data_IF_093821951424
#
_entry.id   IF_093821951424
#
_cell.length_a   1.000
_cell.length_b   1.000
_cell.length_c   1.000
_cell.angle_alpha   90.00
_cell.angle_beta   90.00
_cell.angle_gamma   90.00
#
_symmetry.space_group_name_H-M   'P 1'
#
loop_
_entity.id
_entity.type
_entity.pdbx_description
1 polymer ?
#
# COMPACT_ATOMS: atom_id res chain seq x y z
N UNK A 1 -39.21 2.78 -42.92
CA UNK A 1 -37.71 2.98 -44.01
C UNK A 1 -37.37 4.27 -43.65
N UNK A 2 -37.88 5.10 -43.74
CA UNK A 2 -37.37 6.56 -43.69
C UNK A 2 -37.15 6.72 -42.02
N UNK A 3 -37.60 6.28 -40.76
CA UNK A 3 -37.05 6.12 -40.10
C UNK A 3 -35.46 5.27 -39.38
N UNK A 4 -35.69 3.83 -40.54
CA UNK A 4 -34.77 3.02 -40.52
C UNK A 4 -33.51 3.89 -41.04
N UNK A 5 -33.86 4.79 -41.84
CA UNK A 5 -32.37 5.64 -42.96
C UNK A 5 -31.80 6.66 -42.07
N UNK A 6 -32.70 7.33 -40.86
CA UNK A 6 -32.53 8.31 -40.12
C UNK A 6 -31.86 8.07 -39.07
N UNK A 7 -31.90 6.62 -38.83
CA UNK A 7 -31.36 6.21 -37.34
C UNK A 7 -29.84 5.80 -37.99
N UNK A 8 -29.60 5.06 -39.29
CA UNK A 8 -28.56 4.96 -39.82
C UNK A 8 -27.58 5.86 -40.16
N UNK A 9 -28.09 6.86 -40.74
CA UNK A 9 -27.32 8.36 -41.00
C UNK A 9 -26.92 9.28 -39.50
N UNK A 10 -27.71 8.86 -37.95
CA UNK A 10 -27.15 9.49 -37.40
C UNK A 10 -26.52 8.23 -36.39
N UNK A 11 -26.07 6.89 -36.82
CA UNK A 11 -25.09 5.77 -36.32
C UNK A 11 -23.90 6.04 -37.41
N UNK A 12 -23.67 6.64 -38.91
CA UNK A 12 -22.56 7.17 -39.13
C UNK A 12 -22.28 8.47 -38.66
N UNK A 13 -22.98 9.17 -38.41
CA UNK A 13 -22.19 10.86 -37.61
C UNK A 13 -21.85 10.43 -36.43
N UNK A 14 -22.27 9.70 -35.42
CA UNK A 14 -21.62 9.26 -34.34
C UNK A 14 -20.50 8.22 -34.27
N UNK A 15 -20.34 7.33 -35.54
CA UNK A 15 -19.02 6.49 -35.54
C UNK A 15 -18.13 7.65 -36.50
N UNK A 16 -18.16 8.64 -37.15
CA UNK A 16 -16.93 9.53 -37.47
C UNK A 16 -16.78 10.60 -36.39
N UNK A 17 -17.50 10.99 -36.13
CA UNK A 17 -17.34 11.46 -34.37
C UNK A 17 -16.15 10.87 -33.26
N UNK A 18 -16.33 9.43 -33.34
CA UNK A 18 -15.76 8.31 -32.84
C UNK A 18 -14.13 8.70 -33.36
N UNK A 19 -13.84 8.39 -34.38
CA UNK A 19 -12.99 8.19 -35.25
C UNK A 19 -12.40 9.74 -35.24
N UNK A 20 -12.80 10.68 -35.32
CA UNK A 20 -11.86 11.89 -35.54
C UNK A 20 -11.59 11.82 -33.70
N UNK A 21 -11.98 11.56 -32.63
CA UNK A 21 -11.86 11.86 -31.43
C UNK A 21 -10.39 10.60 -31.43
N UNK A 22 -10.30 9.44 -31.31
CA UNK A 22 -9.22 8.46 -31.86
C UNK A 22 -8.03 9.44 -32.34
N UNK A 23 -7.95 9.89 -33.07
CA UNK A 23 -7.17 10.41 -34.56
C UNK A 23 -6.79 11.34 -33.79
N UNK A 24 -7.39 12.40 -33.19
CA UNK A 24 -7.04 13.59 -31.82
C UNK A 24 -5.89 12.62 -30.74
N UNK A 25 -6.19 11.67 -30.09
CA UNK A 25 -6.16 10.88 -29.60
C UNK A 25 -4.43 10.12 -29.81
N UNK A 26 -4.39 9.66 -31.32
CA UNK A 26 -3.20 8.87 -31.65
C UNK A 26 -2.18 10.01 -31.84
N UNK A 27 -2.69 11.48 -32.35
CA UNK A 27 -1.86 13.03 -32.74
C UNK A 27 -1.46 13.24 -31.42
N UNK A 28 -1.98 12.94 -30.00
CA UNK A 28 -1.30 13.19 -28.79
C UNK A 28 -0.51 12.63 -28.20
N UNK A 29 -0.79 10.81 -28.42
CA UNK A 29 -0.01 10.10 -28.28
C UNK A 29 1.56 10.30 -29.11
N UNK A 30 1.14 10.86 -30.32
CA UNK A 30 2.43 11.11 -31.20
C UNK A 30 3.37 11.91 -30.80
N UNK A 31 2.57 13.39 -29.70
CA UNK A 31 3.12 14.65 -30.12
C UNK A 31 3.88 14.04 -28.40
N UNK A 32 3.64 13.00 -27.76
CA UNK A 32 4.05 12.96 -26.02
C UNK A 32 5.44 11.95 -26.35
N UNK A 33 5.17 11.26 -27.84
CA UNK A 33 6.49 10.34 -27.90
C UNK A 33 7.51 11.14 -28.38
N UNK A 34 7.19 11.92 -29.43
CA UNK A 34 8.31 12.85 -29.73
C UNK A 34 9.11 13.80 -28.76
N UNK A 35 7.67 14.04 -27.51
CA UNK A 35 8.71 15.07 -26.19
C UNK A 35 9.62 14.15 -25.85
N UNK A 36 9.16 12.71 -25.59
CA UNK A 36 9.97 11.38 -24.31
C UNK A 36 11.28 11.44 -25.47
N UNK A 37 11.06 11.14 -26.82
CA UNK A 37 12.01 11.25 -27.31
C UNK A 37 13.72 12.28 -27.24
N UNK A 38 12.52 13.37 -27.69
CA UNK A 38 13.69 14.71 -27.56
C UNK A 38 14.08 14.34 -26.35
N UNK A 39 13.65 14.62 -25.08
CA UNK A 39 14.41 14.13 -23.47
C UNK A 39 14.94 13.17 -23.51
N UNK A 40 14.60 12.18 -23.91
CA UNK A 40 15.73 11.13 -23.84
C UNK A 40 16.93 11.37 -25.16
N UNK A 41 17.33 12.42 -25.83
CA UNK A 41 18.42 13.12 -26.45
C UNK A 41 18.83 14.53 -25.78
N UNK A 42 17.87 14.62 -25.16
CA UNK A 42 18.72 15.68 -24.05
C UNK A 42 19.53 14.86 -23.24
N UNK A 43 19.04 14.48 -22.32
CA UNK A 43 19.81 13.00 -21.55
C UNK A 43 21.08 12.72 -22.07
N UNK A 44 20.85 11.73 -23.09
CA UNK A 44 22.05 11.01 -23.51
C UNK A 44 22.91 12.21 -24.03
N UNK A 45 23.38 13.61 -24.48
CA UNK A 45 23.50 14.50 -24.73
C UNK A 45 24.59 14.72 -23.49
N UNK A 46 23.43 15.24 -22.42
CA UNK A 46 24.10 15.50 -20.95
C UNK A 46 25.19 14.29 -20.38
N UNK A 47 25.09 12.72 -20.84
CA UNK A 47 25.56 11.99 -20.30
C UNK A 47 26.84 12.09 -20.97
N UNK A 48 27.21 12.47 -22.22
CA UNK A 48 28.30 12.20 -23.16
C UNK A 48 28.99 13.98 -22.88
N UNK A 49 28.61 14.44 -21.87
CA UNK A 49 29.44 15.87 -21.28
C UNK A 49 29.86 15.52 -20.06
N UNK A 50 29.51 14.67 -19.07
CA UNK A 50 30.03 14.14 -18.15
C UNK A 50 31.48 13.17 -18.56
N UNK A 51 32.67 13.79 -17.80
CA UNK A 51 33.81 13.07 -17.75
C UNK A 51 33.86 11.99 -17.80
N UNK A 52 34.62 10.90 -18.37
CA UNK A 52 34.61 9.47 -18.14
C UNK A 52 35.78 9.13 -17.21
N UNK A 53 35.71 9.02 -15.96
CA UNK A 53 36.39 9.08 -14.66
C UNK A 53 35.59 7.53 -14.03
N UNK A 54 34.57 6.61 -14.45
CA UNK A 54 33.95 5.73 -14.05
C UNK A 54 34.13 4.05 -14.68
N UNK A 55 34.47 4.14 -15.81
CA UNK A 55 33.69 3.15 -17.32
C UNK A 55 34.48 1.91 -16.74
N UNK A 56 36.07 1.98 -16.01
CA UNK A 56 36.43 0.53 -15.81
C UNK A 56 36.55 -0.11 -14.55
N UNK A 57 35.44 0.14 -13.36
CA UNK A 57 35.52 -0.25 -12.16
C UNK A 57 34.53 -1.62 -11.90
N UNK A 58 34.15 -1.72 -13.10
CA UNK A 58 32.85 -2.27 -13.04
C UNK A 58 33.10 -3.78 -13.35
N UNK A 59 33.87 -4.57 -14.09
CA UNK A 59 34.18 -5.96 -14.90
C UNK A 59 34.92 -6.61 -13.70
N UNK A 60 35.44 -6.16 -12.63
CA UNK A 60 36.44 -7.23 -11.47
C UNK A 60 36.01 -7.36 -10.54
N UNK A 61 34.74 -7.60 -9.92
CA UNK A 61 34.51 -8.22 -8.65
C UNK A 61 33.17 -9.25 -8.84
N UNK A 62 33.16 -9.75 -9.71
CA UNK A 62 32.74 -11.53 -9.33
C UNK A 62 33.54 -12.80 -8.97
N UNK A 63 33.32 -12.17 -7.22
CA UNK A 63 33.66 -13.54 -6.89
C UNK A 63 33.21 -13.45 -5.47
N UNK A 64 31.94 -13.99 -4.46
CA UNK A 64 32.19 -13.61 -2.78
C UNK A 64 32.95 -15.04 -2.43
N UNK A 65 33.46 -14.36 -1.49
CA UNK A 65 34.14 -15.43 -0.47
C UNK A 65 33.29 -15.32 0.85
N UNK A 66 33.28 -16.10 1.33
CA UNK A 66 32.64 -16.52 3.08
C UNK A 66 33.30 -16.43 3.84
N UNK A 67 32.79 -15.78 5.23
CA UNK A 67 33.58 -15.90 6.74
C UNK A 67 34.16 -15.15 6.89
N UNK A 68 33.52 -14.26 7.75
CA UNK A 68 33.84 -13.78 9.19
C UNK A 68 32.84 -13.19 9.98
N UNK A 69 31.56 -14.20 10.28
CA UNK A 69 31.16 -13.57 11.41
C UNK A 69 31.25 -13.01 12.34
N UNK A 70 31.65 -11.15 12.82
CA UNK A 70 31.63 -10.83 13.65
C UNK A 70 30.21 -11.19 15.13
N UNK A 71 30.07 -11.70 15.52
CA UNK A 71 28.41 -12.02 16.75
C UNK A 71 29.04 -10.85 17.31
N UNK A 72 28.14 -9.84 17.07
CA UNK A 72 27.86 -8.41 18.02
C UNK A 72 26.98 -9.34 19.42
N UNK A 73 27.65 -9.31 20.52
CA UNK A 73 26.76 -10.17 21.74
C UNK A 73 25.82 -8.55 21.86
N UNK A 74 24.30 -8.92 21.48
CA UNK A 74 23.88 -7.86 22.02
C UNK A 74 23.09 -8.28 23.88
N UNK A 75 23.82 -7.40 24.57
CA UNK A 75 23.13 -7.51 26.00
C UNK A 75 21.84 -7.46 26.05
N UNK A 76 21.30 -8.56 26.72
CA UNK A 76 20.42 -8.47 27.46
C UNK A 76 19.69 -7.49 28.39
N UNK A 77 18.82 -6.64 28.09
CA UNK A 77 17.89 -5.80 28.71
C UNK A 77 17.63 -6.84 30.05
N UNK A 78 17.90 -5.77 31.09
CA UNK A 78 17.17 -6.85 32.18
C UNK A 78 15.65 -6.46 32.44
N UNK A 79 14.80 -7.57 32.62
CA UNK A 79 13.38 -7.39 33.01
C UNK A 79 12.82 -6.46 34.31
N UNK A 80 12.14 -5.64 33.70
CA UNK A 80 11.68 -4.76 35.08
C UNK A 80 10.86 -5.83 36.29
N UNK A 81 11.64 -5.45 37.21
CA UNK A 81 11.01 -5.98 38.54
C UNK A 81 9.50 -5.87 38.53
N UNK A 82 8.48 -6.80 38.38
CA UNK A 82 6.96 -6.86 38.79
C UNK A 82 6.41 -5.80 40.01
N UNK A 83 5.75 -5.13 39.59
CA UNK A 83 5.07 -4.49 40.61
C UNK A 83 3.57 -5.01 41.31
N UNK A 84 3.58 -5.38 42.46
CA UNK A 84 2.61 -6.16 43.18
C UNK A 84 0.87 -5.77 42.46
N UNK A 85 0.23 -6.63 42.34
CA UNK A 85 -0.96 -6.38 41.57
C UNK A 85 -1.95 -5.25 42.65
N UNK A 86 -2.40 -4.01 41.86
CA UNK A 86 -3.03 -3.46 42.92
C UNK A 86 -4.44 -4.14 42.48
N UNK A 87 -5.62 -4.38 43.31
CA UNK A 87 -6.73 -5.12 43.21
C UNK A 87 -7.82 -3.69 42.32
N UNK A 88 -8.05 -4.29 41.17
CA UNK A 88 -9.16 -3.60 40.27
C UNK A 88 -10.70 -3.44 40.42
N UNK A 89 -11.14 -2.71 42.01
CA UNK A 89 -12.41 -1.78 41.64
C UNK A 89 -12.48 -1.15 43.30
N UNK A 90 -13.63 -0.72 43.31
CA UNK A 90 -14.12 0.35 43.70
C UNK A 90 -14.33 0.51 45.41
N UNK A 91 -13.78 0.74 46.47
CA UNK A 91 -14.30 1.16 47.35
C UNK A 91 -13.48 2.07 47.92
N UNK A 92 -14.05 3.23 48.37
CA UNK A 92 -13.70 5.15 49.05
C UNK A 92 -13.91 4.86 50.71
N UNK A 93 -13.34 6.18 51.54
CA UNK A 93 -11.97 6.16 51.82
C UNK A 93 -12.35 5.70 53.00
N UNK A 94 -10.88 5.67 54.21
CA UNK A 94 -11.34 7.50 54.64
C UNK A 94 -9.49 7.15 54.66
N UNK A 95 -9.36 8.83 55.11
CA UNK A 95 -8.43 9.76 55.57
C UNK A 95 -7.21 9.17 56.10
N UNK A 96 -5.80 9.37 55.74
CA UNK A 96 -4.90 9.61 56.43
C UNK A 96 -3.79 9.72 56.15
N UNK A 97 -2.97 10.35 54.61
CA UNK A 97 -1.08 10.75 55.42
C UNK A 97 -0.86 11.51 54.17
N UNK A 98 -0.50 12.32 55.00
CA UNK A 98 0.26 13.65 54.14
C UNK A 98 1.05 12.82 53.71
N UNK A 99 1.46 12.67 51.89
CA UNK A 99 2.46 12.45 51.37
C UNK A 99 3.55 13.62 51.48
N UNK A 100 4.89 13.46 52.54
CA UNK A 100 5.82 14.22 52.56
C UNK A 100 6.44 14.07 51.01
N UNK A 101 6.62 15.16 50.73
CA UNK A 101 7.10 15.65 49.20
C UNK A 101 8.67 15.21 50.08
N UNK A 102 9.51 14.64 49.60
CA UNK A 102 10.62 14.51 49.40
C UNK A 102 11.54 16.01 48.61
N UNK A 103 12.26 16.60 49.34
CA UNK A 103 12.14 17.81 48.44
C UNK A 103 13.26 17.09 47.42
N UNK A 104 13.35 17.14 45.95
CA UNK A 104 13.66 16.78 45.04
C UNK A 104 15.58 17.30 44.88
N UNK A 105 15.30 18.39 45.45
CA UNK A 105 16.68 19.08 46.36
C UNK A 105 18.22 18.26 46.77
N UNK A 106 17.71 17.02 47.36
CA UNK A 106 18.46 16.30 47.76
C UNK A 106 18.20 14.69 47.43
N UNK A 107 17.62 14.06 46.62
CA UNK A 107 17.24 12.99 45.99
C UNK A 107 18.51 12.70 45.58
N UNK A 108 19.17 11.30 45.82
CA UNK A 108 20.03 10.35 45.36
C UNK A 108 19.97 10.13 44.44
N UNK A 109 18.92 9.96 43.95
CA UNK A 109 18.55 9.27 42.35
C UNK A 109 18.51 10.42 41.43
N UNK A 110 18.40 11.53 41.94
CA UNK A 110 18.49 12.62 40.78
C UNK A 110 19.93 13.42 40.85
N UNK A 111 20.53 12.91 39.90
CA UNK A 111 22.00 13.13 38.66
C UNK A 111 21.97 14.44 38.26
N UNK A 112 22.46 15.59 39.06
CA UNK A 112 22.76 16.87 38.60
C UNK A 112 23.80 16.66 37.81
N UNK A 113 23.37 17.21 36.85
CA UNK A 113 25.34 17.26 35.71
C UNK A 113 24.88 16.98 34.51
N UNK A 114 25.88 17.06 33.45
CA UNK A 114 25.76 16.28 32.54
C UNK A 114 26.44 14.95 32.39
N UNK A 115 25.54 14.06 31.80
CA UNK A 115 25.72 12.43 32.03
C UNK A 115 27.10 12.03 30.82
N UNK A 116 27.81 12.55 30.04
CA UNK A 116 28.88 12.37 29.46
C UNK A 116 30.53 12.12 29.80
N UNK A 117 30.44 12.43 30.74
CA UNK A 117 31.79 12.47 31.62
C UNK A 117 32.09 11.77 32.41
N UNK A 118 31.26 10.96 33.02
CA UNK A 118 31.82 9.66 33.71
C UNK A 118 33.09 8.55 33.18
N UNK A 119 33.78 8.67 33.36
CA UNK A 119 34.68 7.01 32.87
C UNK A 119 34.56 6.31 34.53
N UNK A 120 33.95 5.55 34.64
CA UNK A 120 33.83 4.57 35.73
C UNK A 120 35.29 4.02 36.18
N UNK A 121 35.69 4.59 36.66
CA UNK A 121 37.03 3.82 37.56
C UNK A 121 36.83 2.80 38.67
N UNK A 122 37.45 1.96 38.80
CA UNK A 122 37.14 0.77 40.00
C UNK A 122 37.23 1.73 41.36
N UNK A 123 35.91 1.59 42.58
CA UNK A 123 35.81 2.09 44.12
C UNK A 123 37.64 1.90 44.64
N UNK A 124 38.01 1.51 44.60
CA UNK A 124 39.27 0.91 45.29
C UNK A 124 40.45 2.13 45.24
N UNK A 125 40.77 2.90 43.75
CA UNK A 125 41.55 3.63 43.35
C UNK A 125 40.88 4.91 44.19
N UNK A 126 39.73 5.67 44.35
CA UNK A 126 38.90 6.49 44.81
C UNK A 126 39.28 6.97 46.01
N UNK A 127 39.40 6.14 46.82
CA UNK A 127 39.72 6.18 48.40
C UNK A 127 41.51 6.47 48.89
N UNK A 128 42.30 6.25 47.28
CA UNK A 128 43.96 6.16 48.11
C UNK A 128 43.81 7.93 47.25
N UNK A 129 43.27 8.20 45.88
CA UNK A 129 43.34 9.42 45.38
C UNK A 129 42.70 10.75 46.84
N UNK A 130 41.70 10.20 46.94
CA UNK A 130 41.45 11.17 47.96
C UNK A 130 41.61 11.71 49.23
N UNK A 131 42.64 10.72 49.50
CA UNK A 131 43.52 10.74 51.02
C UNK A 131 44.64 11.45 50.42
N UNK A 132 45.67 11.31 49.32
CA UNK A 132 46.41 11.76 49.17
C UNK A 132 46.09 13.24 48.52
N UNK A 133 45.05 13.89 48.34
CA UNK A 133 44.27 14.99 47.94
C UNK A 133 44.13 15.53 49.66
N UNK A 134 44.07 15.16 50.56
CA UNK A 134 43.79 15.50 51.70
C UNK A 134 45.45 15.87 52.40
N UNK A 135 46.02 15.07 52.26
CA UNK A 135 47.52 15.28 52.67
C UNK A 135 48.35 16.28 51.80
N UNK A 136 48.02 16.71 50.22
CA UNK A 136 48.52 17.75 49.70
C UNK A 136 47.73 18.90 50.45
N UNK A 137 46.48 19.32 50.59
CA UNK A 137 46.06 20.13 51.41
C UNK A 137 46.37 20.18 52.58
N UNK A 138 46.68 19.89 53.44
CA UNK A 138 47.20 19.77 54.69
C UNK A 138 48.23 20.62 54.46
N UNK A 139 49.41 19.71 53.72
CA UNK A 139 50.43 20.03 52.92
C UNK A 139 50.34 21.95 52.72
N UNK A 140 49.42 22.24 52.36
CA UNK A 140 49.27 23.67 51.69
C UNK A 140 48.91 24.51 52.47
N UNK A 141 47.98 24.14 53.60
CA UNK A 141 47.54 24.95 54.55
C UNK A 141 49.15 25.24 55.28
N UNK A 142 49.98 24.07 56.05
CA UNK A 142 50.88 24.23 56.96
C UNK A 142 52.12 25.11 56.04
N UNK A 143 51.92 25.25 55.03
CA UNK A 143 53.17 26.54 54.08
C UNK A 143 52.36 27.67 54.06
N UNK A 144 51.27 27.39 53.86
CA UNK A 144 50.04 29.28 54.16
C UNK A 144 50.14 29.93 55.45
N UNK A 145 50.41 28.81 56.31
CA UNK A 145 50.28 29.38 57.94
C UNK A 145 51.87 29.83 58.55
N UNK A 146 52.67 28.85 57.63
CA UNK A 146 54.39 29.15 57.94
C UNK A 146 54.34 30.94 57.13
N UNK A 147 54.20 31.24 55.60
CA UNK A 147 54.29 32.19 55.26
C UNK A 147 53.36 33.28 55.58
N UNK A 148 52.30 33.26 56.84
CA UNK A 148 51.34 33.90 57.43
C UNK A 148 52.03 34.55 58.72
N UNK A 149 53.05 33.50 59.22
CA UNK A 149 53.53 33.84 60.79
C UNK A 149 54.68 34.71 60.27
N UNK A 150 55.33 34.50 59.21
CA UNK A 150 56.71 35.15 58.52
C UNK A 150 56.13 36.90 58.36
N UNK A 151 54.91 36.49 57.77
CA UNK A 151 54.04 38.19 57.30
C UNK A 151 53.91 39.04 58.58
N UNK A 152 53.82 38.49 60.06
CA UNK A 152 53.18 38.73 60.63
C UNK A 152 54.48 39.50 62.15
N UNK A 153 55.31 38.93 61.36
CA UNK A 153 56.66 39.87 62.16
C UNK A 153 56.92 40.68 61.32
N UNK A 154 56.85 41.77 61.77
CA UNK A 154 57.61 43.32 60.98
C UNK A 154 58.60 42.72 61.71
N UNK A 155 59.93 42.27 60.75
CA UNK A 155 61.20 42.52 61.03
C UNK A 155 61.84 43.68 60.73
N UNK A 156 62.41 44.04 61.69
CA UNK A 156 63.53 45.26 61.79
C UNK A 156 64.47 45.01 60.72
N UNK A 157 65.01 45.67 59.40
CA UNK A 157 66.11 45.21 58.77
C UNK A 157 67.46 44.71 59.30
N UNK A 158 67.77 43.61 59.23
CA UNK A 158 69.17 43.06 59.57
C UNK A 158 70.29 44.07 59.21
N UNK A 159 71.34 43.96 60.68
CA UNK A 159 72.03 45.26 60.96
C UNK A 159 73.16 44.86 59.38
N UNK A 160 73.55 45.91 58.90
CA UNK A 160 74.65 46.16 58.05
C UNK A 160 75.85 45.66 58.01
N UNK A 161 76.12 45.32 57.64
CA UNK A 161 77.59 44.40 57.66
C UNK A 161 78.95 45.48 58.46
N UNK A 162 79.24 44.74 59.86
CA UNK A 162 80.17 45.54 60.06
C UNK A 162 79.03 46.36 61.44
N UNK A 163 78.22 46.83 61.56
CA UNK A 163 77.34 47.02 62.70
C UNK A 163 76.43 46.42 63.15
N UNK A 164 76.48 46.83 64.81
CA UNK A 164 75.39 45.90 65.70
C UNK A 164 74.77 46.99 65.58
N UNK A 165 72.78 46.46 66.03
CA UNK A 165 71.96 47.53 66.51
C UNK A 165 71.49 47.04 68.14
N UNK A 166 72.01 48.22 68.82
CA UNK A 166 71.50 48.12 70.03
C UNK A 166 70.30 48.89 70.25
N UNK A 167 69.47 48.24 71.13
CA UNK A 167 67.97 48.51 71.38
C UNK A 167 68.47 50.04 72.32
N UNK A 168 67.92 50.76 72.19
CA UNK A 168 67.65 52.49 72.14
C UNK A 168 66.31 52.48 72.88
N UNK A 169 66.06 52.60 74.04
CA UNK A 169 65.34 53.33 75.06
C UNK A 169 64.00 53.86 74.26
N UNK A 170 63.37 53.54 73.93
CA UNK A 170 62.18 54.71 72.77
C UNK A 170 60.80 55.19 73.53
N UNK A 171 60.80 54.40 75.31
CA UNK A 171 59.63 54.84 75.56
C UNK A 171 60.00 56.38 76.38
N UNK A 172 58.68 56.89 76.51
CA UNK A 172 58.74 58.38 76.31
C UNK A 172 59.00 59.00 77.87
N UNK A 173 60.26 58.85 77.96
CA UNK A 173 61.20 59.55 79.26
C UNK A 173 60.97 61.45 79.31
N UNK A 174 60.36 62.02 80.03
CA UNK A 174 60.28 63.60 80.22
C UNK A 174 60.70 64.07 81.28
N UNK A 175 61.92 64.58 81.26
CA UNK A 175 62.09 65.30 82.08
C UNK A 175 61.96 66.38 82.17
N UNK A 176 61.47 67.35 83.24
CA UNK A 176 60.97 68.63 83.59
C UNK A 176 62.45 69.74 83.65
N UNK A 177 62.24 70.10 82.39
CA UNK A 177 63.83 71.25 82.90
C UNK A 177 62.80 72.60 83.49
N UNK A 178 63.47 72.27 84.75
CA UNK A 178 62.76 73.93 85.30
C UNK A 178 63.81 75.22 85.21
N UNK A 179 64.42 75.68 84.12
CA UNK A 179 64.70 76.71 84.48
C UNK A 179 63.66 78.13 83.55
N UNK A 180 63.88 78.72 84.35
CA UNK A 180 62.95 80.02 84.88
C UNK A 180 63.62 80.97 83.77
N UNK A 181 63.77 81.21 82.52
CA UNK A 181 64.19 82.40 81.75
C UNK A 181 63.85 83.54 82.34
N UNK A 182 64.54 84.33 82.78
CA UNK A 182 64.60 85.79 83.34
C UNK A 182 64.45 86.72 82.08
N UNK A 183 63.30 87.28 81.62
CA UNK A 183 62.93 88.47 80.94
C UNK A 183 63.26 89.92 81.42
N UNK A 184 63.91 90.45 80.62
CA UNK A 184 64.49 91.89 80.85
C UNK A 184 64.07 92.72 79.62
N UNK A 185 62.66 93.22 80.68
CA UNK A 185 61.83 94.36 79.76
C UNK A 185 62.99 95.52 79.27
N UNK A 186 63.07 95.68 77.93
CA UNK A 186 63.65 96.69 77.01
C UNK A 186 62.16 97.83 76.51
N UNK A 187 61.69 99.03 77.08
CA UNK A 187 61.03 99.56 76.86
C UNK A 187 61.81 100.65 75.65
N UNK A 188 61.81 100.11 74.33
CA UNK A 188 62.29 101.09 73.00
C UNK A 188 60.85 101.85 72.71
N UNK A 189 61.51 103.35 72.76
CA UNK A 189 60.72 104.46 72.21
C UNK A 189 60.55 103.74 70.51
N UNK A 190 58.99 103.67 70.33
CA UNK A 190 58.66 103.73 68.95
C UNK A 190 58.39 104.88 68.32
N UNK A 191 59.38 105.14 66.97
CA UNK A 191 59.33 105.87 65.79
C UNK A 191 58.40 105.19 65.01
N UNK A 192 58.01 106.04 64.08
CA UNK A 192 56.69 105.47 63.44
C UNK A 192 57.35 104.89 62.44
N UNK A 193 57.43 103.79 62.11
CA UNK A 193 57.58 102.51 60.95
C UNK A 193 57.48 102.79 59.27
N UNK A 194 57.93 103.59 58.76
CA UNK A 194 57.41 104.23 57.59
C UNK A 194 57.54 102.52 56.53
N UNK A 195 56.77 102.06 55.44
CA UNK A 195 56.24 100.94 54.91
C UNK A 195 57.69 101.32 54.05
N UNK A 196 58.95 100.25 53.99
CA UNK A 196 59.86 99.84 53.32
C UNK A 196 59.00 99.10 51.84
N UNK A 197 59.52 99.93 50.29
CA UNK A 197 58.98 99.35 49.50
C UNK A 197 59.19 97.94 49.48
N UNK A 198 57.84 97.37 49.03
CA UNK A 198 58.38 95.33 49.18
C UNK A 198 59.87 95.57 47.95
N UNK A 199 60.56 94.20 48.97
CA UNK A 199 61.80 94.17 47.80
C UNK A 199 61.64 93.27 46.70
N UNK A 200 61.96 93.74 45.53
CA UNK A 200 61.81 93.14 44.45
C UNK A 200 62.17 91.62 44.57
N UNK A 201 61.12 90.46 44.40
CA UNK A 201 61.62 89.04 44.59
C UNK A 201 62.76 88.82 43.50
N UNK A 202 63.83 88.66 43.99
CA UNK A 202 65.25 88.01 43.24
C UNK A 202 64.93 86.60 42.55
N UNK A 203 64.40 87.08 41.24
CA UNK A 203 64.62 85.46 40.23
C UNK A 203 65.84 85.52 39.59
N UNK A 204 66.30 84.18 40.17
CA UNK A 204 67.24 83.57 39.98
C UNK A 204 67.64 83.10 38.41
N UNK A 205 69.20 83.78 37.17
CA UNK A 205 68.99 83.82 36.05
C UNK A 205 68.98 82.05 36.06
N UNK A 206 68.11 81.33 35.09
CA UNK A 206 68.01 79.75 34.78
C UNK A 206 69.54 79.61 34.12
N UNK A 207 70.08 78.81 35.21
CA UNK A 207 71.78 78.59 35.12
C UNK A 207 71.24 76.99 34.86
N UNK A 208 71.25 76.22 33.63
CA UNK A 208 71.50 75.31 33.58
C UNK A 208 71.10 75.25 32.19
N UNK A 209 72.19 74.08 31.58
CA UNK A 209 71.36 73.60 29.48
C UNK A 209 70.20 73.97 29.70
N UNK A 210 69.05 73.99 28.91
CA UNK A 210 67.97 73.68 28.40
C UNK A 210 68.37 72.88 27.34
N UNK A 211 68.02 71.21 28.08
CA UNK A 211 67.62 70.00 26.65
C UNK A 211 66.30 69.38 26.40
N UNK A 212 65.89 69.29 25.41
CA UNK A 212 64.72 68.84 24.78
C UNK A 212 65.22 67.25 24.29
N UNK A 213 64.29 66.63 24.91
CA UNK A 213 64.36 65.12 24.35
C UNK A 213 63.31 64.42 23.64
N UNK A 214 62.90 64.34 22.65
CA UNK A 214 62.26 63.84 21.82
C UNK A 214 62.27 62.89 21.12
N UNK A 215 61.76 61.97 21.12
CA UNK A 215 61.45 60.21 20.83
C UNK A 215 61.19 60.38 19.16
N UNK A 216 61.43 59.84 17.95
CA UNK A 216 61.04 60.01 17.02
C UNK A 216 60.35 58.94 16.34
N UNK A 217 59.88 59.17 15.37
CA UNK A 217 58.95 57.72 14.64
C UNK A 217 59.52 56.61 14.45
N UNK A 218 59.33 55.19 15.34
CA UNK A 218 59.90 53.88 15.10
C UNK A 218 60.66 53.50 15.76
N UNK A 219 61.18 54.69 17.13
CA UNK A 219 62.64 54.74 18.13
C UNK A 219 62.04 53.75 19.05
N UNK A 220 60.64 53.16 19.39
CA UNK A 220 60.07 52.78 20.33
C UNK A 220 59.40 51.19 19.53
N UNK A 221 59.53 51.08 18.79
CA UNK A 221 58.86 50.05 17.41
C UNK A 221 59.54 48.67 18.16
N UNK A 222 59.28 47.98 18.54
CA UNK A 222 58.99 46.42 18.55
C UNK A 222 59.25 45.43 17.84
N UNK A 223 59.03 44.82 16.74
CA UNK A 223 58.40 43.91 15.94
C UNK A 223 57.48 42.65 16.08
N UNK A 224 58.52 42.26 17.47
CA UNK A 224 57.92 40.72 17.75
C UNK A 224 57.07 41.00 18.69
N UNK A 225 56.63 42.31 19.39
CA UNK A 225 55.63 42.39 20.38
C UNK A 225 53.98 43.10 19.34
N UNK A 226 54.92 43.67 18.41
CA UNK A 226 53.63 44.29 17.28
C UNK A 226 52.66 43.72 16.55
N UNK A 227 53.80 42.20 15.72
CA UNK A 227 53.61 41.10 15.23
C UNK A 227 52.58 40.18 15.45
N UNK A 228 52.43 40.32 16.94
CA UNK A 228 51.80 38.71 17.44
C UNK A 228 50.24 39.60 17.39
N UNK A 229 49.45 40.86 17.17
CA UNK A 229 48.33 40.51 17.00
C UNK A 229 47.39 40.10 15.21
N UNK A 230 48.68 40.68 14.63
CA UNK A 230 48.49 40.45 13.16
C UNK A 230 48.62 38.69 12.49
N UNK A 231 49.51 38.32 13.68
CA UNK A 231 49.76 36.76 12.93
C UNK A 231 48.51 35.58 14.05
N UNK A 232 47.94 36.68 15.01
CA UNK A 232 47.30 35.54 15.69
C UNK A 232 46.05 35.78 14.88
N UNK A 233 45.40 36.46 14.49
CA UNK A 233 44.51 36.67 13.62
C UNK A 233 44.58 36.29 12.24
N UNK A 234 46.00 35.97 11.65
CA UNK A 234 46.19 34.93 10.31
C UNK A 234 46.02 33.96 10.48
N UNK A 235 46.83 33.41 11.54
CA UNK A 235 46.48 32.24 11.93
C UNK A 235 45.60 31.34 12.41
N UNK A 236 44.48 32.85 13.45
CA UNK A 236 43.29 32.10 13.74
C UNK A 236 41.89 31.81 12.29
N UNK A 237 42.46 32.40 11.64
CA UNK A 237 41.19 32.60 10.42
C UNK A 237 41.73 31.64 9.24
N UNK A 238 42.86 31.58 8.91
CA UNK A 238 43.17 30.07 8.22
C UNK A 238 42.54 29.05 8.80
N UNK A 239 42.99 28.69 9.45
CA UNK A 239 42.87 27.64 10.44
C UNK A 239 40.89 27.14 11.41
N UNK A 240 40.46 28.50 10.90
CA UNK A 240 39.01 28.54 10.85
C UNK A 240 38.23 28.36 9.60
N UNK A 241 39.22 29.14 8.56
CA UNK A 241 38.60 28.48 7.10
C UNK A 241 39.00 27.36 6.94
N UNK A 242 39.91 26.68 7.18
CA UNK A 242 40.87 25.16 6.69
C UNK A 242 39.42 24.32 7.52
N UNK A 243 39.04 24.30 8.42
CA UNK A 243 38.24 23.90 9.14
C UNK A 243 36.76 23.52 8.84
N UNK A 244 36.10 24.83 8.17
CA UNK A 244 35.00 24.77 7.34
C UNK A 244 34.55 24.32 6.56
N UNK A 245 36.33 24.62 5.66
CA UNK A 245 36.40 23.99 4.08
C UNK A 245 36.39 22.16 4.05
N UNK A 246 36.99 22.08 5.00
CA UNK A 246 36.92 20.28 5.55
C UNK A 246 35.91 20.01 5.96
N UNK A 247 35.26 20.21 6.66
CA UNK A 247 33.53 19.80 7.28
C UNK A 247 32.82 20.14 6.10
N UNK A 248 32.36 20.88 5.48
CA UNK A 248 31.87 21.19 4.07
C UNK A 248 32.28 20.15 2.82
N UNK A 249 33.45 20.07 2.69
CA UNK A 249 33.78 18.56 1.63
C UNK A 249 32.98 17.18 2.22
N UNK A 250 33.30 16.91 3.53
CA UNK A 250 32.69 16.13 4.12
C UNK A 250 31.77 15.54 4.09
N UNK A 251 30.93 16.89 4.39
CA UNK A 251 29.11 16.75 4.22
C UNK A 251 28.76 16.70 2.65
N UNK A 252 28.99 17.18 1.92
CA UNK A 252 29.11 16.88 0.27
C UNK A 252 29.40 16.02 0.28
N UNK A 253 30.66 14.81 0.15
CA UNK A 253 31.32 13.88 0.25
C UNK A 253 29.62 12.56 0.85
N UNK A 254 29.65 12.75 1.75
CA UNK A 254 28.61 12.25 2.63
C UNK A 254 27.08 11.99 1.60
N UNK A 255 26.47 13.48 1.42
CA UNK A 255 25.55 13.38 0.59
C UNK A 255 25.46 12.74 -0.74
N UNK A 256 26.70 13.06 -1.84
CA UNK A 256 26.59 12.23 -2.83
C UNK A 256 27.14 10.68 -2.81
N UNK A 257 27.25 10.26 -1.54
CA UNK A 257 27.21 8.92 -1.21
C UNK A 257 26.06 8.28 -1.08
N UNK A 258 25.23 9.05 -0.27
CA UNK A 258 23.69 8.75 -0.21
C UNK A 258 23.09 9.21 -1.38
N UNK A 259 23.33 10.29 -2.10
CA UNK A 259 22.42 9.69 -3.17
C UNK A 259 22.41 8.76 -4.05
N UNK A 260 23.89 8.27 -4.53
CA UNK A 260 24.16 7.06 -4.98
C UNK A 260 23.63 5.47 -4.58
N UNK A 261 23.87 5.37 -3.41
CA UNK A 261 23.40 4.84 -2.60
C UNK A 261 21.61 4.64 -3.14
N UNK A 262 21.43 5.34 -2.79
CA UNK A 262 19.42 5.40 -3.64
C UNK A 262 19.50 5.39 -4.79
N UNK A 263 20.32 6.23 -5.72
CA UNK A 263 19.55 5.76 -6.95
C UNK A 263 20.37 4.18 -7.48
N UNK A 264 20.75 3.72 -7.16
CA UNK A 264 21.70 2.07 -7.25
C UNK A 264 20.29 1.11 -7.00
N UNK A 265 19.77 1.58 -5.82
CA UNK A 265 18.75 1.02 -4.92
C UNK A 265 17.30 1.42 -5.94
N UNK A 266 17.10 2.29 -6.66
CA UNK A 266 16.02 2.53 -7.26
C UNK A 266 16.03 2.09 -8.45
N UNK A 267 17.37 2.17 -9.05
CA UNK A 267 17.64 1.21 -10.52
C UNK A 267 17.46 0.01 -10.14
N UNK A 268 18.26 -1.06 -9.21
CA UNK A 268 17.50 -2.44 -9.03
C UNK A 268 15.91 -2.47 -9.67
N UNK A 269 15.17 -1.51 -8.39
CA UNK A 269 13.85 -1.88 -7.83
C UNK A 269 13.12 -1.89 -9.62
N UNK A 270 13.46 -0.48 -10.33
CA UNK A 270 13.09 0.15 -11.19
C UNK A 270 13.16 -1.63 -12.61
N UNK A 271 14.34 -1.84 -12.81
CA UNK A 271 14.68 -3.36 -13.19
C UNK A 271 13.60 -4.41 -13.09
N UNK A 272 13.50 -4.91 -11.81
CA UNK A 272 13.02 -5.60 -10.74
C UNK A 272 11.13 -5.71 -10.91
N UNK A 273 10.67 -4.26 -10.99
CA UNK A 273 9.20 -4.06 -11.51
C UNK A 273 8.89 -4.24 -13.09
N UNK A 274 10.06 -4.30 -13.81
CA UNK A 274 10.22 -3.87 -15.23
C UNK A 274 9.73 -5.43 -15.72
N UNK A 275 10.61 -6.35 -14.83
CA UNK A 275 10.69 -8.24 -15.12
C UNK A 275 8.91 -8.30 -15.16
N UNK A 276 8.97 -7.86 -13.50
CA UNK A 276 7.59 -8.74 -13.08
C UNK A 276 6.52 -7.79 -13.69
N UNK A 277 6.61 -6.94 -14.62
CA UNK A 277 5.39 -6.24 -15.73
C UNK A 277 5.33 -7.26 -16.30
N UNK A 278 6.66 -7.51 -17.16
CA UNK A 278 6.56 -8.12 -18.52
C UNK A 278 6.15 -9.67 -18.22
N UNK A 279 6.43 -9.99 -17.51
CA UNK A 279 5.93 -11.75 -16.85
C UNK A 279 4.27 -11.83 -16.52
N UNK A 280 3.60 -10.71 -16.09
CA UNK A 280 2.12 -10.00 -15.43
C UNK A 280 2.06 -10.27 -16.82
N UNK A 281 2.58 -9.26 -18.07
CA UNK A 281 1.83 -9.35 -18.95
C UNK A 281 1.40 -10.51 -20.11
N UNK A 282 2.61 -11.30 -20.30
CA UNK A 282 2.86 -12.59 -20.76
C UNK A 282 1.54 -13.79 -20.37
N UNK A 283 1.31 -13.29 -18.77
CA UNK A 283 0.51 -14.29 -17.85
C UNK A 283 -0.90 -13.87 -18.52
N UNK A 284 -1.39 -12.53 -18.58
CA UNK A 284 -2.20 -12.14 -18.53
C UNK A 284 -2.98 -12.29 -20.47
N UNK A 285 -2.17 -12.18 -20.69
CA UNK A 285 -2.21 -12.63 -21.92
C UNK A 285 -2.94 -14.33 -22.76
N UNK A 286 -1.74 -14.93 -22.10
CA UNK A 286 -2.09 -16.61 -22.10
C UNK A 286 -3.69 -16.93 -21.47
N UNK A 287 -3.81 -16.69 -20.28
CA UNK A 287 -5.19 -16.40 -19.73
C UNK A 287 -6.43 -15.65 -20.30
N UNK A 288 -6.17 -14.56 -20.98
CA UNK A 288 -7.52 -14.25 -21.88
C UNK A 288 -7.17 -14.85 -22.49
N UNK A 289 -6.42 -16.16 -23.86
CA UNK A 289 -6.49 -16.70 -24.75
C UNK A 289 -6.94 -18.28 -24.27
N UNK A 290 -6.85 -18.39 -23.35
CA UNK A 290 -7.47 -19.73 -22.83
C UNK A 290 -9.18 -18.99 -22.51
N UNK A 291 -8.91 -18.53 -21.61
CA UNK A 291 -10.95 -18.06 -21.64
C UNK A 291 -11.61 -17.62 -23.26
N UNK A 292 -10.87 -17.40 -23.88
CA UNK A 292 -11.65 -17.11 -25.33
C UNK A 292 -11.48 -18.77 -25.91
N UNK A 293 -10.65 -19.40 -25.81
CA UNK A 293 -10.87 -20.76 -26.34
C UNK A 293 -12.09 -21.51 -25.13
N UNK A 294 -11.72 -21.63 -24.22
CA UNK A 294 -12.87 -21.72 -23.57
C UNK A 294 -14.47 -21.76 -24.02
N UNK A 295 -14.75 -19.95 -23.70
CA UNK A 295 -16.00 -19.79 -24.62
C UNK A 295 -16.78 -20.27 -25.58
N UNK A 296 -15.47 -20.47 -26.66
CA UNK A 296 -15.88 -21.08 -28.34
C UNK A 296 -16.19 -22.65 -27.76
N UNK A 297 -15.48 -23.27 -26.79
CA UNK A 297 -16.09 -24.61 -27.01
C UNK A 297 -17.47 -24.66 -25.74
N UNK A 298 -17.90 -23.70 -24.79
CA UNK A 298 -18.95 -23.52 -24.14
C UNK A 298 -20.15 -23.27 -24.97
N UNK A 299 -20.00 -22.08 -26.37
CA UNK A 299 -20.83 -21.89 -27.15
C UNK A 299 -21.21 -22.99 -27.95
N UNK A 300 -20.17 -23.86 -28.16
CA UNK A 300 -20.64 -25.18 -28.87
C UNK A 300 -21.01 -26.11 -28.18
N UNK A 301 -20.70 -26.12 -26.98
CA UNK A 301 -21.46 -27.29 -26.10
C UNK A 301 -23.04 -26.93 -26.16
N UNK A 302 -23.22 -25.86 -25.84
CA UNK A 302 -24.92 -24.92 -25.76
C UNK A 302 -25.71 -25.58 -27.25
N UNK A 303 -24.65 -24.75 -28.56
CA UNK A 303 -25.49 -25.05 -29.59
C UNK A 303 -25.34 -26.82 -29.78
N UNK A 304 -24.33 -27.60 -29.10
CA UNK A 304 -24.87 -29.14 -29.63
C UNK A 304 -26.16 -29.21 -28.10
N UNK A 305 -26.30 -29.09 -27.35
CA UNK A 305 -26.85 -29.59 -25.81
C UNK A 305 -28.78 -29.24 -26.50
N UNK A 306 -28.61 -27.57 -27.30
CA UNK A 306 -29.96 -27.72 -27.62
C UNK A 306 -30.42 -28.24 -28.91
N UNK A 307 -29.58 -28.87 -29.52
CA UNK A 307 -29.89 -29.74 -31.13
C UNK A 307 -29.81 -31.35 -30.37
N UNK A 308 -29.75 -31.77 -29.57
CA UNK A 308 -29.75 -32.99 -28.81
C UNK A 308 -31.65 -32.75 -28.01
N UNK A 309 -31.47 -31.49 -27.54
CA UNK A 309 -32.67 -31.56 -26.58
C UNK A 309 -34.01 -31.15 -27.86
N UNK A 310 -33.73 -30.48 -28.74
CA UNK A 310 -34.71 -30.88 -29.93
C UNK A 310 -35.19 -31.78 -30.76
N UNK A 311 -33.80 -32.76 -30.76
CA UNK A 311 -34.26 -34.12 -31.48
C UNK A 311 -34.48 -35.19 -30.34
N UNK A 312 -34.29 -34.82 -28.83
CA UNK A 312 -35.50 -35.83 -28.04
C UNK A 312 -36.61 -35.75 -27.79
N UNK A 313 -37.09 -34.30 -27.57
CA UNK A 313 -38.13 -33.50 -27.63
C UNK A 313 -39.22 -33.70 -28.68
N UNK A 314 -38.60 -33.71 -30.11
CA UNK A 314 -39.38 -34.58 -31.27
C UNK A 314 -39.56 -35.84 -31.80
N UNK A 315 -38.11 -36.40 -30.91
CA UNK A 315 -38.48 -38.15 -30.90
C UNK A 315 -39.96 -38.25 -29.91
N UNK A 316 -39.74 -37.93 -28.54
CA UNK A 316 -40.86 -37.65 -27.90
C UNK A 316 -42.46 -37.60 -28.09
N UNK A 317 -42.04 -36.46 -29.27
CA UNK A 317 -43.87 -36.14 -29.59
C UNK A 317 -43.63 -36.58 -30.81
N UNK A 318 -43.33 -37.07 -31.63
CA UNK A 318 -43.91 -37.72 -32.72
C UNK A 318 -43.91 -39.70 -32.06
N UNK A 319 -43.54 -40.03 -31.57
CA UNK A 319 -43.46 -41.31 -30.54
C UNK A 319 -44.80 -41.56 -30.21
N UNK A 320 -45.94 -40.62 -29.32
CA UNK A 320 -46.84 -40.26 -28.78
C UNK A 320 -47.97 -40.04 -30.38
N UNK A 321 -47.96 -38.59 -30.98
CA UNK A 321 -48.59 -38.32 -31.93
C UNK A 321 -48.88 -39.26 -32.86
N UNK A 322 -47.73 -40.16 -33.70
CA UNK A 322 -48.50 -41.31 -34.63
C UNK A 322 -49.48 -41.93 -34.41
N UNK A 323 -49.05 -42.93 -32.68
CA UNK A 323 -50.24 -43.72 -32.37
C UNK A 323 -51.52 -42.82 -32.12
N UNK A 324 -51.68 -41.59 -31.48
CA UNK A 324 -52.73 -40.89 -31.77
C UNK A 324 -53.35 -40.54 -32.55
N UNK A 325 -53.02 -40.35 -33.52
CA UNK A 325 -53.45 -39.92 -34.64
C UNK A 325 -54.04 -41.42 -35.52
N UNK A 326 -53.05 -42.47 -35.52
CA UNK A 326 -53.84 -43.70 -35.91
C UNK A 326 -54.94 -44.37 -34.96
N UNK A 327 -54.87 -43.43 -34.10
CA UNK A 327 -55.77 -44.19 -32.80
C UNK A 327 -56.93 -43.47 -33.43
N UNK A 328 -57.40 -42.46 -33.54
CA UNK A 328 -58.04 -41.13 -33.83
C UNK A 328 -58.69 -41.56 -35.51
N UNK A 329 -58.13 -41.54 -36.52
CA UNK A 329 -58.18 -41.85 -37.93
C UNK A 329 -58.72 -42.94 -37.62
N UNK A 330 -58.58 -44.64 -37.16
CA UNK A 330 -59.36 -45.71 -36.26
C UNK A 330 -60.71 -45.63 -35.80
N UNK A 331 -60.87 -44.81 -35.16
CA UNK A 331 -62.07 -44.16 -34.01
C UNK A 331 -63.52 -43.51 -35.40
N UNK A 332 -62.29 -42.94 -35.98
CA UNK A 332 -63.52 -41.85 -37.14
C UNK A 332 -63.91 -42.63 -38.38
N UNK A 333 -63.00 -44.22 -38.77
CA UNK A 333 -63.53 -45.39 -39.63
C UNK A 333 -62.88 -45.08 -40.79
N UNK A 334 -62.09 -44.17 -40.89
CA UNK A 334 -61.44 -43.71 -42.07
C UNK A 334 -60.08 -45.18 -42.52
N UNK A 335 -59.91 -45.74 -41.86
CA UNK A 335 -59.54 -47.25 -41.93
C UNK A 335 -60.55 -48.52 -42.32
N UNK A 336 -61.05 -48.04 -43.41
CA UNK A 336 -61.81 -49.77 -43.57
C UNK A 336 -61.60 -51.01 -43.94
N UNK A 337 -62.16 -51.94 -42.97
CA UNK A 337 -61.40 -53.12 -43.19
C UNK A 337 -62.18 -53.82 -44.93
N UNK A 338 -61.05 -53.78 -45.46
CA UNK A 338 -61.33 -54.30 -46.67
C UNK A 338 -61.93 -55.77 -47.53
N UNK A 339 -61.09 -56.54 -46.21
CA UNK A 339 -62.35 -57.84 -46.08
C UNK A 339 -64.21 -57.66 -45.71
N UNK A 340 -63.91 -56.61 -44.63
CA UNK A 340 -65.19 -56.09 -44.21
C UNK A 340 -66.09 -55.60 -45.33
N UNK A 341 -65.58 -54.71 -46.07
CA UNK A 341 -66.24 -54.26 -47.06
C UNK A 341 -66.51 -55.23 -48.48
N UNK A 342 -65.31 -55.58 -48.46
CA UNK A 342 -65.51 -57.05 -50.15
C UNK A 342 -66.84 -58.23 -49.23
N UNK A 343 -66.73 -58.50 -48.15
CA UNK A 343 -68.00 -59.64 -47.71
C UNK A 343 -68.93 -58.71 -47.72
N UNK A 344 -69.48 -57.17 -47.21
CA UNK A 344 -70.72 -57.04 -47.59
C UNK A 344 -71.01 -56.36 -48.32
N UNK A 345 -70.02 -56.33 -49.43
CA UNK A 345 -70.51 -55.43 -51.06
C UNK A 345 -70.27 -56.49 -52.17
N UNK A 346 -69.98 -57.67 -52.11
CA UNK A 346 -69.19 -58.64 -52.90
C UNK A 346 -70.30 -59.78 -52.51
N UNK A 347 -69.70 -60.48 -51.40
CA UNK A 347 -70.16 -61.62 -50.65
C UNK A 347 -71.66 -61.77 -50.32
N UNK A 348 -72.10 -60.74 -49.39
CA UNK A 348 -73.61 -60.39 -49.28
C UNK A 348 -74.45 -60.61 -50.14
N UNK A 349 -74.37 -59.73 -51.15
CA UNK A 349 -75.16 -60.20 -52.37
C UNK A 349 -75.27 -60.95 -53.40
N UNK A 350 -74.30 -61.42 -53.85
CA UNK A 350 -74.02 -63.02 -54.06
C UNK A 350 -74.78 -64.07 -53.22
N UNK A 351 -74.77 -64.06 -51.64
CA UNK A 351 -75.40 -65.01 -51.19
C UNK A 351 -76.65 -64.73 -50.76
N UNK A 352 -77.13 -63.62 -51.04
CA UNK A 352 -78.81 -63.51 -51.39
C UNK A 352 -79.17 -63.58 -52.31
N UNK A 353 -78.45 -63.52 -53.54
CA UNK A 353 -78.76 -63.58 -55.26
C UNK A 353 -78.87 -65.56 -54.97
N UNK A 354 -78.23 -66.37 -54.65
CA UNK A 354 -78.25 -67.16 -54.55
C UNK A 354 -79.22 -68.20 -53.67
N UNK A 355 -79.33 -67.71 -52.33
CA UNK A 355 -80.82 -68.13 -51.82
C UNK A 355 -81.71 -67.12 -52.47
N UNK A 356 -82.34 -66.67 -53.38
CA UNK A 356 -83.51 -66.22 -53.80
C UNK A 356 -83.23 -67.06 -55.08
N UNK A 357 -82.63 -67.41 -55.71
CA UNK A 357 -82.88 -68.36 -57.02
C UNK A 357 -82.76 -69.84 -56.44
N UNK A 358 -82.18 -70.29 -54.93
CA UNK A 358 -83.08 -71.19 -54.62
C UNK A 358 -84.49 -71.31 -54.07
N UNK A 359 -85.18 -70.12 -53.46
CA UNK A 359 -86.32 -70.16 -52.96
C UNK A 359 -86.82 -69.76 -54.72
N UNK A 360 -86.82 -69.09 -55.51
CA UNK A 360 -87.35 -69.18 -56.57
C UNK A 360 -87.74 -71.18 -57.70
N UNK A 361 -86.10 -71.85 -57.63
CA UNK A 361 -86.37 -72.63 -58.35
C UNK A 361 -87.46 -73.81 -57.41
N UNK A 362 -87.54 -73.16 -56.64
CA UNK A 362 -88.61 -74.06 -55.16
C UNK A 362 -90.11 -73.74 -55.09
N UNK A 363 -89.89 -72.05 -55.32
CA UNK A 363 -91.98 -71.85 -56.23
C UNK A 363 -92.10 -72.36 -57.07
N UNK A 364 -91.01 -72.08 -58.74
CA UNK A 364 -90.94 -72.80 -59.63
C UNK A 364 -91.62 -74.06 -59.70
N UNK A 365 -91.08 -74.96 -58.77
CA UNK A 365 -91.31 -76.30 -58.18
C UNK A 365 -92.48 -76.89 -57.58
N UNK A 366 -93.32 -75.33 -56.54
CA UNK A 366 -94.37 -75.41 -56.37
C UNK A 366 -95.39 -75.32 -56.80
N UNK A 367 -95.02 -74.22 -57.65
CA UNK A 367 -95.89 -73.77 -58.88
C UNK A 367 -96.68 -74.47 -60.22
N UNK A 368 -95.58 -75.25 -60.48
CA UNK A 368 -95.43 -76.68 -61.05
C UNK A 368 -96.29 -77.56 -60.77
N UNK A 369 -96.13 -77.76 -59.09
CA UNK A 369 -96.64 -78.55 -58.59
C UNK A 369 -98.30 -78.49 -58.56
N UNK A 370 -98.37 -77.24 -58.04
CA UNK A 370 -99.89 -76.73 -57.90
C UNK A 370 -100.61 -76.59 -59.99
N UNK A 371 -99.78 -76.64 -60.39
CA UNK A 371 -100.70 -76.62 -61.83
C UNK A 371 -100.94 -78.26 -62.03
N UNK A 372 -99.70 -78.90 -62.06
CA UNK A 372 -100.24 -80.61 -61.96
C UNK A 372 -101.44 -80.91 -61.66
N UNK A 373 -101.56 -80.09 -59.90
CA UNK A 373 -102.52 -80.96 -59.18
C UNK A 373 -104.36 -79.92 -59.72
N UNK A 374 -103.72 -78.78 -60.33
CA UNK A 374 -104.84 -78.01 -61.06
C UNK A 374 -105.04 -78.72 -62.08
N UNK A 375 -104.06 -78.94 -63.23
CA UNK A 375 -104.79 -79.69 -64.19
C UNK A 375 -105.52 -81.19 -64.03
N UNK A 376 -105.19 -82.03 -63.08
CA UNK A 376 -105.41 -83.61 -62.57
C UNK A 376 -107.04 -83.51 -62.19
N UNK A 377 -107.55 -81.78 -61.61
CA UNK A 377 -108.40 -81.99 -60.91
C UNK A 377 -109.61 -82.05 -61.73
N UNK A 378 -109.99 -81.30 -63.45
CA UNK A 378 -111.20 -81.23 -63.98
C UNK A 378 -111.17 -82.63 -65.29
N UNK A 379 -109.80 -83.25 -64.87
CA UNK A 379 -109.79 -84.92 -65.51
C UNK A 379 -110.13 -86.06 -64.76
N UNK A 380 -110.68 -85.33 -63.40
CA UNK A 380 -111.45 -86.75 -62.56
C UNK A 380 -112.86 -85.98 -62.79
N UNK A 381 -113.03 -84.79 -62.91
CA UNK A 381 -114.47 -84.38 -62.88
C UNK A 381 -115.08 -85.19 -64.21
N UNK A 382 -114.42 -84.85 -65.18
CA UNK A 382 -114.79 -85.61 -66.54
C UNK A 382 -115.10 -86.71 -66.47
N UNK A 383 -114.46 -87.41 -66.04
CA UNK A 383 -114.62 -89.41 -65.96
C UNK A 383 -115.92 -89.77 -64.66
N UNK A 384 -116.26 -88.80 -64.41
CA UNK A 384 -117.77 -89.56 -63.83
C UNK A 384 -118.76 -89.00 -64.86
N UNK A 385 -118.71 -88.51 -65.47
CA UNK A 385 -119.72 -87.59 -66.26
C UNK A 385 -119.89 -88.70 -67.92
N UNK A 386 -119.16 -89.44 -68.41
CA UNK A 386 -119.13 -89.78 -69.70
C UNK A 386 -119.49 -91.86 -69.36
N UNK A 387 -119.64 -91.97 -68.60
CA UNK A 387 -120.10 -93.28 -68.16
C UNK A 387 -121.98 -93.77 -68.06
N UNK A 388 -122.49 -92.68 -67.75
CA UNK A 388 -124.01 -92.56 -68.08
C UNK A 388 -124.72 -92.40 -69.31
N UNK A 389 -123.91 -91.91 -70.17
CA UNK A 389 -125.10 -91.85 -71.63
C UNK A 389 -124.74 -93.23 -72.38
N UNK A 390 -124.10 -94.28 -72.15
CA UNK A 390 -124.21 -95.19 -73.32
C UNK A 390 -125.14 -96.50 -72.65
N UNK A 391 -125.83 -95.89 -71.63
CA UNK A 391 -127.22 -97.07 -71.21
C UNK A 391 -128.23 -96.92 -71.67
N UNK A 392 -128.52 -95.91 -73.15
CA UNK A 392 -130.14 -95.72 -73.03
C UNK A 392 -130.05 -95.54 -74.66
N UNK A 393 -128.95 -95.96 -75.66
CA UNK A 393 -129.08 -96.55 -76.65
C UNK A 393 -129.64 -97.92 -77.28
N UNK A 394 -128.96 -98.76 -76.31
CA UNK A 394 -129.44 -100.25 -76.49
C UNK A 394 -130.86 -100.66 -76.29
N UNK A 395 -131.71 -99.51 -75.60
CA UNK A 395 -132.99 -99.90 -75.04
C UNK A 395 -134.10 -99.58 -76.46
N UNK A 396 -133.75 -98.61 -77.08
CA UNK A 396 -134.47 -98.24 -78.50
C UNK A 396 -134.57 -99.09 -79.99
N UNK A 397 -133.35 -100.10 -79.73
CA UNK A 397 -133.15 -100.91 -81.01
C UNK A 397 -134.03 -102.22 -80.73
N UNK A 398 -134.59 -102.30 -79.45
CA UNK A 398 -135.55 -103.64 -79.56
C UNK A 398 -136.56 -103.36 -79.34
N UNK A 399 -137.17 -101.98 -79.57
CA UNK A 399 -138.75 -101.95 -79.32
C UNK A 399 -138.83 -101.77 -81.34
N UNK A 400 -137.83 -101.44 -82.15
CA UNK A 400 -138.44 -100.91 -82.96
C UNK A 400 -138.97 -102.24 -84.47
N UNK A 401 -137.72 -103.56 -83.50
CA UNK A 401 -138.43 -104.82 -84.71
C UNK A 401 -139.40 -105.43 -84.11
N UNK A 402 -140.20 -105.36 -82.95
CA UNK A 402 -141.76 -106.09 -82.63
C UNK A 402 -142.43 -105.21 -83.54
N UNK A 403 -142.39 -104.56 -84.02
CA UNK A 403 -143.49 -103.31 -84.75
C UNK A 403 -143.74 -104.35 -86.12
N UNK A 404 -142.82 -104.96 -86.76
CA UNK A 404 -143.48 -105.34 -88.40
C UNK A 404 -142.98 -107.23 -88.61
N UNK A 405 -143.89 -107.69 -87.98
CA UNK A 405 -144.32 -109.57 -88.03
C UNK A 405 -144.71 -110.07 -86.40
#
# INVERSE_FOLDING_TARGET
>A
MKELESLVENLKIKFNEENSEKKKEQDQVRKLEQTLEKEREEFRETIKTVPLRTRRSLQTAARPALQSSISLTFLPLRPSRAVENRSKYREAPPDQSQSHYGNIMYDRRVVRGNTYAQRILPTTTQAELAEMQKQQEQRRKAVAQRKAREQIRVRTPEALQGRQHTEVQTELYLEELSNIVMENDVQCQTDAFLDKPDTPLFIPAKSGVDATTQIEDGELFDFDREVQSVLEVLVGKVMEQSLLEVMEEEELACLRAQQRAFEERRDVQLTEVQKLQEQERRHTEEKKRRIAQQNEVLKKEKEIAEKIAARAYTQQYLANLVPSIFTSLRCHGFFVNTVQTDVETNFMPWLMNEISSSLDKRYDARSVLDDIIKERRPARERKTCCKLSRGTEAAKKILFLISKD
#
